data_IF_270255176611
#
_entry.id   IF_270255176611
#
_cell.length_a   1.000
_cell.length_b   1.000
_cell.length_c   1.000
_cell.angle_alpha   90.00
_cell.angle_beta   90.00
_cell.angle_gamma   90.00
#
_symmetry.space_group_name_H-M   'P 1'
#
loop_
_entity.id
_entity.type
_entity.pdbx_description
1 polymer ?
#
# COMPACT_ATOMS: atom_id res chain seq x y z
N UNK A 1 63.24 40.13 -17.93
CA UNK A 1 63.18 39.04 -17.68
C UNK A 1 63.40 39.07 -16.17
N UNK A 2 62.37 38.07 -15.05
CA UNK A 2 61.22 37.52 -15.43
C UNK A 2 59.78 38.12 -14.79
N UNK A 3 59.07 38.08 -15.37
CA UNK A 3 57.61 38.11 -14.51
C UNK A 3 56.90 37.16 -13.47
N UNK A 4 56.67 37.76 -12.42
CA UNK A 4 56.37 36.13 -11.44
C UNK A 4 55.03 36.64 -11.63
N UNK A 5 54.08 35.39 -11.72
CA UNK A 5 52.33 35.31 -11.73
C UNK A 5 52.59 35.06 -10.66
N UNK A 6 51.37 35.46 -10.04
CA UNK A 6 50.75 34.75 -8.86
C UNK A 6 49.44 34.21 -8.57
N UNK A 7 50.15 32.84 -7.56
CA UNK A 7 49.61 31.85 -7.96
C UNK A 7 47.83 32.42 -7.02
N UNK A 8 46.30 31.82 -7.90
CA UNK A 8 45.29 32.35 -8.09
C UNK A 8 45.02 30.38 -6.85
N UNK A 9 44.91 31.18 -5.93
CA UNK A 9 44.26 30.52 -4.70
C UNK A 9 42.49 29.94 -5.11
N UNK A 10 42.57 28.64 -5.87
CA UNK A 10 41.12 28.10 -6.18
C UNK A 10 40.44 27.69 -5.03
N UNK A 11 39.29 28.95 -4.37
CA UNK A 11 38.53 28.56 -3.69
C UNK A 11 37.59 27.28 -4.22
N UNK A 12 37.35 26.28 -3.36
CA UNK A 12 36.45 25.01 -3.36
C UNK A 12 34.95 25.66 -3.77
N UNK A 13 33.80 25.33 -3.95
CA UNK A 13 32.40 25.94 -3.71
C UNK A 13 32.19 24.96 -2.31
N UNK A 14 31.88 25.77 -1.55
CA UNK A 14 30.88 25.12 -0.32
C UNK A 14 30.04 24.53 -0.74
N UNK A 15 29.38 23.60 -0.74
CA UNK A 15 28.68 22.78 -1.45
C UNK A 15 27.76 22.54 0.31
N UNK A 16 26.82 23.61 0.58
CA UNK A 16 25.75 23.37 1.71
C UNK A 16 24.87 22.61 1.70
N UNK A 17 25.02 21.29 1.68
CA UNK A 17 24.70 20.08 2.55
C UNK A 17 23.08 20.38 3.00
N UNK A 18 21.93 20.77 3.25
CA UNK A 18 20.89 20.85 3.64
C UNK A 18 20.16 19.93 4.53
N UNK A 19 20.60 19.30 5.74
CA UNK A 19 20.08 17.77 5.91
C UNK A 19 18.48 17.55 6.15
N UNK A 20 18.68 16.32 4.75
CA UNK A 20 17.08 15.76 4.51
C UNK A 20 16.52 15.87 6.38
N UNK A 21 14.95 16.16 6.04
CA UNK A 21 14.39 15.91 7.25
C UNK A 21 13.61 14.59 7.50
N UNK A 22 14.20 14.04 6.78
CA UNK A 22 13.35 12.30 6.60
C UNK A 22 13.68 11.21 7.31
N UNK A 23 15.44 11.19 7.75
CA UNK A 23 15.87 10.34 8.63
C UNK A 23 15.73 10.07 10.01
N UNK A 24 15.24 11.29 10.56
CA UNK A 24 15.31 11.56 12.07
C UNK A 24 13.78 11.15 12.55
N UNK A 25 12.61 11.44 12.09
CA UNK A 25 11.41 10.91 11.93
C UNK A 25 11.29 9.29 11.79
N UNK A 26 11.99 8.28 10.58
CA UNK A 26 12.36 7.42 10.67
C UNK A 26 12.69 6.67 11.70
N UNK A 27 13.67 7.02 12.49
CA UNK A 27 14.93 6.60 13.17
C UNK A 27 13.82 6.81 14.85
N UNK A 28 12.96 7.97 14.56
CA UNK A 28 12.06 8.25 16.10
C UNK A 28 10.85 6.99 16.21
N UNK A 29 10.33 6.57 14.92
CA UNK A 29 8.95 5.97 14.58
C UNK A 29 9.67 4.21 15.51
N UNK A 30 11.10 3.73 14.44
CA UNK A 30 11.63 2.51 15.20
C UNK A 30 12.28 2.57 16.78
N UNK A 31 12.47 3.45 16.93
CA UNK A 31 13.23 3.54 18.56
C UNK A 31 11.79 3.49 19.21
N UNK A 32 10.84 3.91 18.75
CA UNK A 32 9.09 3.99 20.06
C UNK A 32 8.72 2.84 19.12
N UNK A 33 8.82 2.13 18.61
CA UNK A 33 8.47 0.58 18.37
C UNK A 33 9.14 -0.55 19.16
N UNK A 34 10.56 -0.09 19.22
CA UNK A 34 11.56 -0.86 20.00
C UNK A 34 11.12 -0.56 21.55
N UNK A 35 10.88 0.77 22.09
CA UNK A 35 10.30 0.72 23.30
C UNK A 35 9.02 0.38 23.70
N UNK A 36 8.15 0.34 22.72
CA UNK A 36 6.90 -0.28 22.98
C UNK A 36 6.99 -1.94 23.08
N UNK A 37 7.82 -2.39 22.36
CA UNK A 37 8.03 -4.14 22.55
C UNK A 37 8.58 -4.77 23.50
N UNK A 38 10.24 -3.77 24.01
CA UNK A 38 11.11 -3.91 24.90
C UNK A 38 10.71 -3.63 26.12
N UNK A 39 10.00 -2.22 26.62
CA UNK A 39 10.10 -2.02 28.05
C UNK A 39 8.46 -1.80 28.40
N UNK A 40 7.65 -2.94 28.03
CA UNK A 40 6.28 -3.00 27.51
C UNK A 40 5.31 -1.66 28.71
N UNK A 41 5.69 -0.61 28.01
CA UNK A 41 5.01 0.64 28.51
C UNK A 41 3.65 0.46 28.04
N UNK A 42 2.45 -0.43 29.04
CA UNK A 42 1.24 -0.34 28.73
C UNK A 42 0.79 0.42 28.84
N UNK A 43 0.88 1.41 29.25
CA UNK A 43 -0.10 2.83 28.78
C UNK A 43 -0.03 3.58 27.49
N UNK A 44 1.64 3.43 27.13
CA UNK A 44 1.81 3.65 25.53
C UNK A 44 1.33 2.96 24.51
N UNK A 45 1.33 1.37 24.36
CA UNK A 45 0.19 0.49 24.07
C UNK A 45 -1.06 0.42 23.74
N UNK A 46 -1.76 1.24 25.26
CA UNK A 46 -3.43 1.25 25.17
C UNK A 46 -3.42 2.75 24.39
N UNK A 47 -2.75 3.55 24.33
CA UNK A 47 -2.99 5.13 23.39
C UNK A 47 -2.87 4.65 22.49
N UNK A 48 -1.83 3.97 21.48
CA UNK A 48 -1.31 3.23 20.46
C UNK A 48 -2.64 2.28 19.97
N UNK A 49 -3.49 1.46 20.84
CA UNK A 49 -4.67 0.56 20.54
C UNK A 49 -5.45 1.20 20.26
N UNK A 50 -6.15 2.52 21.28
CA UNK A 50 -7.16 3.23 20.96
C UNK A 50 -6.99 3.75 19.66
N UNK A 51 -5.65 4.66 18.87
CA UNK A 51 -5.53 5.38 17.93
C UNK A 51 -5.70 4.28 16.74
N UNK A 52 -5.14 2.97 16.57
CA UNK A 52 -5.44 2.17 15.64
C UNK A 52 -7.13 1.76 15.77
N UNK A 53 -7.51 1.38 16.98
CA UNK A 53 -9.38 1.07 16.89
C UNK A 53 -9.69 1.83 16.20
N UNK A 54 -9.86 3.33 16.35
CA UNK A 54 -10.62 4.37 15.97
C UNK A 54 -10.46 4.99 14.79
N UNK A 55 -9.01 4.53 14.31
CA UNK A 55 -8.62 4.63 12.66
C UNK A 55 -9.18 3.62 11.95
N UNK A 56 -9.38 1.98 12.33
CA UNK A 56 -9.71 0.91 11.76
C UNK A 56 -11.25 1.39 11.86
N UNK A 57 -11.76 1.79 13.01
CA UNK A 57 -13.07 2.10 12.91
C UNK A 57 -13.78 3.26 11.67
N UNK A 58 -12.70 4.44 11.32
CA UNK A 58 -13.76 5.23 10.78
C UNK A 58 -13.14 4.61 9.32
N UNK A 59 -12.01 3.63 8.95
CA UNK A 59 -11.73 2.91 7.39
C UNK A 59 -13.10 1.79 7.60
N UNK A 60 -13.68 1.18 8.71
CA UNK A 60 -14.85 0.19 8.47
C UNK A 60 -15.85 0.99 8.50
N UNK A 61 -16.21 2.15 8.33
CA UNK A 61 -17.11 2.89 8.70
C UNK A 61 -17.35 3.87 7.27
N UNK A 62 -16.19 3.82 6.66
CA UNK A 62 -16.11 5.30 5.18
C UNK A 62 -17.27 4.42 4.43
N UNK A 63 -17.59 3.31 4.23
CA UNK A 63 -19.12 3.03 3.63
C UNK A 63 -20.05 2.93 3.73
N UNK A 64 -20.59 3.37 5.01
CA UNK A 64 -22.24 3.33 5.87
C UNK A 64 -22.53 5.14 5.41
N UNK A 65 -21.75 5.61 4.59
CA UNK A 65 -22.23 6.48 3.77
C UNK A 65 -22.35 6.48 2.32
N UNK A 66 -22.10 5.09 1.85
CA UNK A 66 -22.12 5.16 0.28
C UNK A 66 -23.29 5.37 -0.15
N UNK A 67 -23.83 6.23 -1.22
CA UNK A 67 -24.72 6.77 -1.43
C UNK A 67 -25.40 5.43 -2.30
N UNK A 68 -26.73 5.41 -1.56
CA UNK A 68 -27.57 4.25 -2.69
C UNK A 68 -27.73 4.54 -4.28
N UNK A 69 -27.00 4.59 -5.07
CA UNK A 69 -26.99 4.93 -6.40
C UNK A 69 -26.65 3.96 -7.40
N UNK A 70 -28.00 3.76 -8.31
CA UNK A 70 -27.50 2.13 -9.05
C UNK A 70 -26.18 2.15 -10.18
N UNK A 71 -26.11 1.44 -11.24
CA UNK A 71 -24.86 1.64 -11.75
C UNK A 71 -25.17 2.81 -13.04
N UNK A 72 -26.35 2.52 -13.29
CA UNK A 72 -26.84 3.26 -14.87
C UNK A 72 -26.75 4.71 -13.72
N UNK A 73 -27.23 5.24 -12.58
CA UNK A 73 -27.12 6.85 -12.23
C UNK A 73 -25.46 6.83 -11.83
N UNK A 74 -24.90 5.67 -11.69
CA UNK A 74 -23.56 6.45 -11.07
C UNK A 74 -22.66 7.03 -12.99
N UNK A 75 -23.05 6.17 -13.82
CA UNK A 75 -22.42 5.93 -15.51
C UNK A 75 -22.84 7.46 -15.37
N UNK A 76 -24.01 7.87 -15.78
CA UNK A 76 -24.35 9.09 -16.03
C UNK A 76 -24.42 9.98 -15.58
N UNK A 77 -24.04 10.07 -14.15
CA UNK A 77 -23.48 11.47 -13.06
C UNK A 77 -21.81 11.40 -13.53
N UNK A 78 -21.33 10.57 -13.63
CA UNK A 78 -19.76 10.43 -13.88
C UNK A 78 -19.77 10.92 -15.39
N UNK A 79 -20.62 10.84 -16.27
CA UNK A 79 -20.40 10.73 -18.06
C UNK A 79 -20.05 10.06 -18.44
N UNK A 80 -19.90 8.65 -18.38
CA UNK A 80 -18.98 7.63 -18.56
C UNK A 80 -19.46 6.92 -19.55
N UNK A 81 -18.91 6.47 -21.03
CA UNK A 81 -19.34 6.15 -21.89
C UNK A 81 -19.39 4.55 -21.81
N UNK A 82 -20.33 3.37 -22.29
CA UNK A 82 -19.83 2.19 -22.41
C UNK A 82 -18.82 1.70 -22.36
N UNK A 83 -17.75 2.35 -23.32
CA UNK A 83 -16.27 2.33 -24.29
C UNK A 83 -15.71 2.30 -22.96
N UNK A 84 -15.31 3.51 -21.87
CA UNK A 84 -14.34 4.00 -20.87
C UNK A 84 -14.73 2.74 -19.63
N UNK A 85 -16.35 2.00 -19.34
CA UNK A 85 -16.42 0.94 -18.24
C UNK A 85 -15.32 -0.02 -19.20
N UNK A 86 -15.69 -0.22 -20.18
CA UNK A 86 -14.83 -1.41 -21.00
C UNK A 86 -13.18 -1.83 -20.71
N UNK A 87 -13.08 -0.55 -21.05
CA UNK A 87 -11.58 -0.29 -21.04
C UNK A 87 -10.79 -0.22 -19.39
N UNK A 88 -12.01 0.35 -18.22
CA UNK A 88 -11.74 0.40 -17.38
C UNK A 88 -11.69 -1.20 -16.47
N UNK A 89 -12.64 -1.91 -16.91
CA UNK A 89 -12.37 -3.51 -16.73
C UNK A 89 -11.77 -4.20 -17.14
N UNK A 90 -10.97 -3.61 -18.73
CA UNK A 90 -9.94 -4.59 -18.85
C UNK A 90 -8.19 -3.84 -18.16
N UNK A 91 -8.39 -2.88 -17.94
CA UNK A 91 -7.10 -2.60 -16.72
C UNK A 91 -7.32 -2.98 -15.77
N UNK A 92 -8.30 -3.33 -14.57
CA UNK A 92 -8.61 -3.90 -13.34
C UNK A 92 -7.90 -5.16 -13.59
N UNK A 93 -8.54 -6.18 -14.79
CA UNK A 93 -8.08 -7.16 -15.37
C UNK A 93 -6.49 -7.37 -15.00
N UNK A 94 -6.16 -6.29 -16.32
CA UNK A 94 -4.42 -6.67 -15.78
C UNK A 94 -3.53 -6.40 -14.74
N UNK A 95 -4.32 -5.56 -13.70
CA UNK A 95 -3.98 -4.60 -12.20
C UNK A 95 -4.05 -6.13 -11.38
N UNK A 96 -5.24 -7.05 -11.73
CA UNK A 96 -5.80 -7.98 -10.69
C UNK A 96 -4.70 -9.46 -10.85
N UNK A 97 -4.16 -9.52 -12.14
CA UNK A 97 -3.02 -10.64 -12.80
C UNK A 97 -2.31 -10.51 -12.38
N UNK A 98 -1.59 -9.11 -12.32
CA UNK A 98 -0.12 -8.86 -12.00
C UNK A 98 -0.50 -8.51 -9.87
N UNK A 99 -1.24 -8.45 -9.60
CA UNK A 99 -1.07 -8.70 -8.03
C UNK A 99 -1.08 -9.93 -8.02
N UNK A 100 -1.65 -10.93 -8.27
CA UNK A 100 -1.58 -12.38 -8.42
C UNK A 100 -0.52 -12.78 -8.50
N UNK A 101 0.11 -12.40 -9.80
CA UNK A 101 1.73 -12.77 -9.92
C UNK A 101 2.50 -12.08 -8.94
N UNK A 102 2.69 -10.97 -8.17
CA UNK A 102 3.26 -10.41 -6.71
C UNK A 102 2.90 -11.48 -5.92
N UNK A 103 1.94 -12.05 -5.55
CA UNK A 103 1.74 -12.65 -4.05
C UNK A 103 2.15 -14.33 -4.69
N UNK A 104 2.29 -14.52 -5.75
CA UNK A 104 2.69 -15.96 -6.56
C UNK A 104 4.16 -15.72 -6.00
N UNK A 105 5.04 -14.85 -5.80
CA UNK A 105 6.31 -14.24 -6.18
C UNK A 105 6.94 -14.34 -4.36
N UNK A 106 5.59 -13.38 -3.86
CA UNK A 106 5.69 -13.81 -2.45
C UNK A 106 5.62 -14.82 -1.94
N UNK A 107 4.65 -15.87 -2.33
CA UNK A 107 4.80 -16.86 -2.02
C UNK A 107 5.65 -17.70 -1.97
N UNK A 108 6.55 -18.06 -3.67
CA UNK A 108 7.92 -18.88 -3.31
C UNK A 108 9.29 -18.15 -2.58
N UNK A 109 9.42 -16.56 -2.69
CA UNK A 109 9.90 -16.22 -1.68
C UNK A 109 10.02 -16.95 -0.33
N UNK A 110 8.73 -16.76 0.21
CA UNK A 110 8.13 -17.19 1.94
C UNK A 110 8.88 -18.76 1.63
N UNK A 111 8.85 -19.98 0.49
CA UNK A 111 8.76 -21.16 0.43
C UNK A 111 10.37 -21.52 0.76
N UNK A 112 11.07 -20.37 0.10
CA UNK A 112 12.34 -20.38 0.32
C UNK A 112 13.48 -20.08 1.58
N UNK A 113 12.13 -19.85 3.03
CA UNK A 113 12.58 -20.05 4.49
C UNK A 113 13.69 -20.87 4.94
N UNK A 114 14.21 -22.25 4.30
CA UNK A 114 14.63 -23.20 5.16
C UNK A 114 16.30 -22.88 4.70
N UNK A 115 16.49 -22.02 3.22
CA UNK A 115 17.80 -21.39 2.83
C UNK A 115 18.19 -20.06 3.19
N UNK A 116 17.72 -19.65 4.28
CA UNK A 116 17.82 -17.99 4.48
C UNK A 116 18.43 -17.97 5.89
N UNK A 117 19.33 -17.56 6.16
CA UNK A 117 19.70 -17.02 7.80
C UNK A 117 18.98 -16.69 8.62
N UNK A 118 17.64 -15.73 8.38
CA UNK A 118 16.93 -14.73 9.23
C UNK A 118 15.65 -15.08 8.86
N UNK A 119 14.86 -16.66 9.24
CA UNK A 119 13.93 -17.05 9.05
C UNK A 119 12.70 -16.22 9.02
N UNK A 120 12.51 -15.30 10.44
CA UNK A 120 11.20 -14.85 11.21
C UNK A 120 11.18 -13.58 10.33
N UNK A 121 12.16 -12.70 9.53
CA UNK A 121 12.29 -11.59 8.81
C UNK A 121 11.92 -11.54 7.37
N UNK A 122 12.42 -12.85 7.32
CA UNK A 122 11.90 -13.64 5.47
C UNK A 122 10.58 -13.63 5.55
N UNK A 123 10.04 -14.37 6.43
CA UNK A 123 8.46 -14.85 6.78
C UNK A 123 7.48 -13.38 6.81
N UNK A 124 8.28 -12.73 7.66
CA UNK A 124 7.49 -11.61 8.42
C UNK A 124 7.19 -10.66 6.54
N UNK A 125 8.20 -10.29 6.09
CA UNK A 125 8.34 -9.61 4.68
C UNK A 125 7.62 -10.06 3.82
N UNK A 126 7.84 -11.05 3.43
CA UNK A 126 7.02 -12.12 1.81
C UNK A 126 5.68 -12.73 2.83
N UNK A 127 5.34 -12.39 3.55
CA UNK A 127 3.69 -12.58 3.88
C UNK A 127 3.16 -11.04 4.02
N UNK A 128 3.95 -10.49 4.30
CA UNK A 128 3.25 -8.79 4.72
C UNK A 128 3.22 -7.90 2.89
N UNK A 129 3.99 -8.43 1.84
CA UNK A 129 3.53 -8.34 0.58
C UNK A 129 2.81 -9.40 0.25
N UNK A 130 2.76 -10.38 0.28
CA UNK A 130 1.09 -11.34 -0.06
C UNK A 130 0.15 -10.82 0.40
N UNK A 131 -0.27 -10.54 1.31
CA UNK A 131 -1.30 -9.91 1.99
C UNK A 131 -1.76 -8.86 1.92
N UNK A 132 -0.58 -7.47 1.45
CA UNK A 132 -0.86 -6.48 0.51
C UNK A 132 -1.53 -6.81 -0.84
N UNK A 133 -0.50 -7.81 -1.56
CA UNK A 133 -0.92 -8.05 -3.22
C UNK A 133 -2.50 -8.61 -3.31
N UNK A 134 -2.65 -9.46 -2.37
CA UNK A 134 -4.14 -10.66 -2.17
C UNK A 134 -4.88 -9.40 -1.72
N UNK A 135 -4.89 -8.44 -1.05
CA UNK A 135 -5.73 -7.11 -0.76
C UNK A 135 -6.09 -5.95 -2.01
N UNK A 136 -4.95 -6.35 -2.81
CA UNK A 136 -5.40 -5.24 -3.96
C UNK A 136 -6.03 -6.15 -5.15
N UNK A 137 -5.40 -6.98 -4.96
CA UNK A 137 -5.87 -7.95 -6.05
C UNK A 137 -7.94 -8.27 -5.85
N UNK A 138 -7.76 -8.46 -4.72
CA UNK A 138 -9.21 -8.48 -4.22
C UNK A 138 -10.07 -7.59 -4.27
N UNK A 139 -9.59 -6.17 -4.36
CA UNK A 139 -10.16 -5.48 -4.31
C UNK A 139 -10.93 -4.93 -5.95
N UNK A 140 -9.43 -5.50 -6.53
CA UNK A 140 -9.47 -5.11 -8.16
C UNK A 140 -10.48 -6.46 -9.28
N UNK A 141 -10.63 -7.52 -8.41
CA UNK A 141 -11.32 -7.85 -8.99
C UNK A 141 -12.53 -8.01 -8.62
N UNK A 142 -12.93 -7.53 -7.26
CA UNK A 142 -14.58 -7.19 -6.75
C UNK A 142 -14.84 -5.97 -8.39
N UNK A 143 -13.97 -4.61 -8.19
CA UNK A 143 -14.26 -3.58 -8.93
C UNK A 143 -14.10 -3.93 -10.82
N UNK A 144 -13.59 -4.97 -10.78
CA UNK A 144 -13.62 -5.53 -12.49
C UNK A 144 -15.08 -6.25 -12.50
N UNK A 145 -15.74 -6.84 -11.39
CA UNK A 145 -17.25 -7.76 -11.41
C UNK A 145 -17.60 -6.91 -11.88
N UNK A 146 -18.01 -5.28 -10.98
CA UNK A 146 -19.13 -4.50 -11.01
C UNK A 146 -19.19 -4.01 -12.47
N UNK A 147 -17.65 -3.61 -13.15
CA UNK A 147 -18.05 -3.07 -14.72
C UNK A 147 -18.43 -4.47 -15.65
N UNK A 148 -18.46 -5.65 -14.88
CA UNK A 148 -18.61 -6.94 -16.18
C UNK A 148 -19.70 -7.26 -16.01
N UNK A 149 -20.95 -7.09 -14.45
CA UNK A 149 -22.30 -7.36 -14.75
C UNK A 149 -22.93 -6.01 -14.72
N UNK A 150 -22.80 -4.76 -14.93
CA UNK A 150 -22.98 -3.58 -14.86
C UNK A 150 -23.78 -3.17 -13.16
N UNK A 151 -23.57 -3.44 -12.13
CA UNK A 151 -24.19 -3.89 -10.88
C UNK A 151 -23.35 -3.43 -10.03
N UNK A 152 -23.59 -2.80 -9.14
CA UNK A 152 -23.14 -2.08 -7.74
C UNK A 152 -23.10 -2.92 -6.67
N UNK A 153 -21.99 -3.90 -6.33
CA UNK A 153 -22.54 -5.12 -5.47
C UNK A 153 -21.61 -4.76 -4.29
N UNK A 154 -21.93 -4.75 -3.26
CA UNK A 154 -20.90 -5.09 -2.27
C UNK A 154 -19.72 -5.68 -1.63
N UNK A 155 -18.82 -5.10 -1.53
CA UNK A 155 -17.52 -6.75 -1.58
C UNK A 155 -17.56 -7.69 -0.84
N UNK A 156 -18.69 -8.04 0.31
CA UNK A 156 -18.77 -9.05 0.95
C UNK A 156 -19.93 -9.64 0.24
N UNK A 157 -20.56 -9.55 -0.25
CA UNK A 157 -21.64 -10.10 -1.15
C UNK A 157 -21.17 -11.06 -2.45
N UNK A 158 -20.02 -9.84 -3.61
CA UNK A 158 -19.37 -10.43 -4.10
C UNK A 158 -18.71 -11.60 -3.60
N UNK A 159 -18.12 -11.68 -2.77
CA UNK A 159 -16.92 -12.66 -2.47
C UNK A 159 -17.70 -14.08 -1.93
N UNK A 160 -18.67 -13.41 -1.51
CA UNK A 160 -19.83 -14.46 -0.74
C UNK A 160 -20.71 -15.50 -1.97
N UNK A 161 -20.81 -14.70 -2.94
CA UNK A 161 -21.40 -15.59 -4.24
C UNK A 161 -20.54 -16.12 -5.18
N UNK A 162 -18.98 -15.16 -5.08
CA UNK A 162 -17.90 -15.96 -6.03
C UNK A 162 -17.84 -17.52 -5.60
N UNK A 163 -17.34 -17.47 -3.91
CA UNK A 163 -16.70 -18.71 -3.55
C UNK A 163 -18.34 -20.24 -3.45
N UNK A 164 -19.13 -19.25 -3.76
CA UNK A 164 -21.06 -20.65 -4.23
C UNK A 164 -20.47 -21.14 -5.55
N UNK A 165 -20.15 -19.91 -6.51
CA UNK A 165 -19.93 -20.59 -8.06
C UNK A 165 -18.93 -21.37 -7.91
#
# INVERSE_FOLDING_TARGET
MTEEVPAKKIQAPRVDVTPAPTRRRAIAGVARLARIVYLGDLGEIRRTHAYFRDRLQRVLHQGRYARNETFEEAQARLGLTPQDIARRAAELRSQSLLYLGVAGVALFVFLLLPLVNNPISHAAMSLLVMVLALSKYSVSRWRQGQCEERNLVPYMSYWLRWWRS
#
